data_IF_036342990341
#
_entry.id   IF_036342990341
#
_cell.length_a   1.000
_cell.length_b   1.000
_cell.length_c   1.000
_cell.angle_alpha   90.00
_cell.angle_beta   90.00
_cell.angle_gamma   90.00
#
_symmetry.space_group_name_H-M   'P 1'
#
loop_
_entity.id
_entity.type
_entity.pdbx_description
1 polymer ?
#
# COMPACT_ATOMS: atom_id res chain seq x y z
N UNK A 1 -27.72 -15.13 -23.91
CA UNK A 1 -26.64 -16.02 -22.49
C UNK A 1 -25.69 -14.85 -22.44
N UNK A 2 -25.75 -15.08 -21.06
CA UNK A 2 -25.22 -13.95 -20.39
C UNK A 2 -23.60 -14.35 -20.28
N UNK A 3 -22.18 -13.19 -20.70
CA UNK A 3 -21.36 -12.71 -20.13
C UNK A 3 -21.09 -11.65 -20.15
N UNK A 4 -20.76 -10.91 -18.99
CA UNK A 4 -19.10 -11.15 -18.65
C UNK A 4 -19.09 -10.81 -17.18
N UNK A 5 -17.76 -12.04 -16.51
CA UNK A 5 -17.15 -12.04 -15.32
C UNK A 5 -16.73 -10.81 -14.49
N UNK A 6 -18.42 -10.43 -13.65
CA UNK A 6 -17.94 -8.94 -12.64
C UNK A 6 -16.62 -9.66 -11.70
N UNK A 7 -15.54 -9.12 -11.50
CA UNK A 7 -14.55 -9.18 -10.81
C UNK A 7 -15.52 -9.07 -9.28
N UNK A 8 -15.41 -9.80 -8.18
CA UNK A 8 -16.22 -9.47 -6.85
C UNK A 8 -15.46 -8.33 -6.68
N UNK A 9 -14.91 -7.54 -6.32
CA UNK A 9 -14.06 -6.30 -5.37
C UNK A 9 -15.61 -6.39 -4.98
N UNK A 10 -15.47 -6.49 -3.66
CA UNK A 10 -16.29 -5.73 -2.59
C UNK A 10 -16.75 -4.52 -2.31
N UNK A 11 -18.42 -4.07 -2.29
CA UNK A 11 -18.51 -2.71 -2.86
C UNK A 11 -17.93 -2.22 -1.41
N UNK A 12 -16.49 -1.61 -2.45
CA UNK A 12 -15.83 -0.06 -1.71
C UNK A 12 -14.09 -0.29 -1.22
N UNK A 13 -14.22 -1.02 -1.97
CA UNK A 13 -12.34 -1.64 -2.46
C UNK A 13 -12.18 -1.28 -4.02
N UNK A 14 -11.41 -0.02 -4.10
CA UNK A 14 -10.94 0.37 -5.66
C UNK A 14 -10.55 -0.63 -6.30
N UNK A 15 -10.20 -1.61 -7.14
CA UNK A 15 -9.44 -2.09 -7.74
C UNK A 15 -7.75 -1.89 -7.63
N UNK A 16 -7.51 -0.64 -7.97
CA UNK A 16 -6.39 0.16 -8.31
C UNK A 16 -5.89 0.59 -6.79
N UNK A 17 -6.55 0.60 -5.84
CA UNK A 17 -5.98 0.22 -4.11
C UNK A 17 -5.89 -0.81 -4.06
N UNK A 18 -6.22 -1.85 -4.42
CA UNK A 18 -5.69 -2.94 -4.10
C UNK A 18 -4.34 -3.53 -4.69
N UNK A 19 -4.23 -2.89 -6.32
CA UNK A 19 -2.73 -2.53 -6.73
C UNK A 19 -1.98 -1.97 -6.45
N UNK A 20 -2.36 -0.97 -5.94
CA UNK A 20 -1.52 -0.21 -5.01
C UNK A 20 -1.08 -0.68 -3.68
N UNK A 21 -1.56 -1.41 -2.84
CA UNK A 21 -1.30 -2.09 -1.94
C UNK A 21 -0.70 -3.02 -2.55
N UNK A 22 -0.62 -4.36 -3.67
CA UNK A 22 -0.16 -5.51 -3.49
C UNK A 22 1.24 -4.86 -4.23
N UNK A 23 1.58 -3.17 -4.74
CA UNK A 23 3.04 -2.73 -5.15
C UNK A 23 3.52 -2.32 -3.86
N UNK A 24 3.05 -2.25 -2.78
CA UNK A 24 3.63 -1.73 -1.90
C UNK A 24 4.14 -3.19 -0.76
N UNK A 25 3.70 -3.87 -0.91
CA UNK A 25 3.60 -5.11 -0.13
C UNK A 25 5.18 -6.13 -0.80
N UNK A 26 5.09 -6.27 -1.95
CA UNK A 26 5.72 -6.89 -2.76
C UNK A 26 7.40 -5.68 -3.02
N UNK A 27 7.65 -4.38 -2.79
CA UNK A 27 8.53 -3.39 -3.05
C UNK A 27 9.14 -3.64 -1.43
N UNK A 28 8.35 -3.82 -0.50
CA UNK A 28 9.03 -3.68 1.14
C UNK A 28 9.41 -4.98 1.66
N UNK A 29 8.62 -6.11 1.05
CA UNK A 29 8.66 -7.33 2.04
C UNK A 29 8.20 -7.12 3.14
N UNK A 30 8.41 -8.61 3.79
CA UNK A 30 8.10 -8.86 5.52
C UNK A 30 9.19 -9.06 6.43
N UNK A 31 10.21 -8.39 5.76
CA UNK A 31 11.66 -8.36 6.41
C UNK A 31 11.87 -7.12 7.31
N UNK A 32 10.99 -5.78 6.47
CA UNK A 32 11.63 -4.19 6.98
C UNK A 32 10.69 -3.92 8.00
N UNK A 33 9.93 -4.76 8.25
CA UNK A 33 9.12 -4.23 9.91
C UNK A 33 9.43 -4.33 11.26
N UNK A 34 10.00 -3.61 12.25
CA UNK A 34 9.27 -2.10 11.93
C UNK A 34 10.03 -1.35 11.23
N UNK A 35 9.41 -0.03 10.51
CA UNK A 35 10.25 0.58 10.10
C UNK A 35 9.74 2.05 9.90
N UNK A 36 10.34 3.42 9.80
CA UNK A 36 10.34 4.67 9.70
C UNK A 36 9.92 4.89 7.86
N UNK A 37 9.19 6.22 7.36
CA UNK A 37 9.42 6.12 6.22
C UNK A 37 10.87 6.00 5.87
N UNK A 38 11.89 6.79 6.35
CA UNK A 38 13.59 6.62 4.92
C UNK A 38 13.64 5.24 4.86
N UNK A 39 13.68 4.24 6.16
CA UNK A 39 13.81 2.78 6.08
C UNK A 39 13.24 2.15 4.95
N UNK A 40 11.59 2.65 4.55
CA UNK A 40 10.95 2.16 3.79
C UNK A 40 11.36 2.59 2.16
N UNK A 41 11.40 3.66 2.17
CA UNK A 41 12.03 4.50 1.20
C UNK A 41 14.07 4.09 0.59
N UNK A 42 14.33 3.72 1.24
CA UNK A 42 15.51 2.97 1.27
C UNK A 42 15.37 1.36 0.59
N UNK A 43 14.75 0.90 1.61
CA UNK A 43 14.21 -0.64 0.86
C UNK A 43 13.81 -1.15 0.05
N UNK A 44 12.49 0.25 -0.57
CA UNK A 44 11.96 0.14 -1.93
C UNK A 44 13.39 0.30 -3.32
N UNK A 45 13.64 1.33 -2.47
CA UNK A 45 14.94 1.84 -3.86
C UNK A 45 16.08 0.78 -3.78
N UNK A 46 16.62 0.06 -2.69
CA UNK A 46 17.49 -1.23 -2.73
C UNK A 46 16.59 -2.23 -3.97
N UNK A 47 15.24 -2.83 -3.88
CA UNK A 47 14.86 -3.39 -4.62
C UNK A 47 14.35 -3.13 -5.88
N UNK A 48 14.75 -1.80 -6.38
CA UNK A 48 14.28 -0.91 -7.54
C UNK A 48 12.84 -1.31 -8.04
N UNK A 49 12.08 -0.79 -6.45
CA UNK A 49 11.04 -0.89 -6.64
C UNK A 49 10.47 0.63 -7.91
N UNK A 50 9.20 0.62 -8.13
CA UNK A 50 8.81 1.65 -9.41
C UNK A 50 8.77 3.64 -8.34
N UNK A 51 8.67 4.12 -9.45
CA UNK A 51 9.28 5.73 -8.73
C UNK A 51 7.34 5.97 -8.29
N UNK A 52 6.29 5.48 -8.91
CA UNK A 52 4.94 5.33 -7.90
C UNK A 52 5.16 4.98 -6.79
N UNK A 53 5.72 3.74 -6.16
CA UNK A 53 6.16 3.28 -5.15
C UNK A 53 6.51 4.66 -4.11
N UNK A 54 7.70 4.77 -4.95
CA UNK A 54 8.35 6.09 -3.80
C UNK A 54 8.25 7.23 -3.51
N UNK A 55 7.05 7.35 -4.84
CA UNK A 55 6.65 8.46 -4.71
C UNK A 55 5.51 8.26 -3.69
N UNK A 56 5.04 7.13 -3.34
CA UNK A 56 3.70 7.28 -2.31
C UNK A 56 4.25 7.10 -0.96
N UNK A 57 5.46 6.41 -0.75
CA UNK A 57 6.40 6.16 0.74
C UNK A 57 6.76 7.50 1.12
N UNK A 58 7.44 8.51 -0.06
CA UNK A 58 7.68 9.68 0.50
C UNK A 58 6.76 10.65 0.65
N UNK A 59 5.22 10.27 0.88
CA UNK A 59 4.31 11.05 1.55
C UNK A 59 3.80 10.81 2.87
N UNK A 60 4.39 9.12 2.77
CA UNK A 60 4.36 9.29 4.69
C UNK A 60 4.70 10.38 6.01
N UNK A 61 4.32 10.27 6.83
CA UNK A 61 5.22 11.23 7.91
C UNK A 61 6.02 10.98 8.24
N UNK A 62 6.63 12.07 8.52
CA UNK A 62 7.91 11.80 9.21
C UNK A 62 8.04 11.45 10.51
N UNK A 63 8.96 10.53 11.42
CA UNK A 63 8.82 9.96 12.78
C UNK A 63 7.41 9.22 13.28
N UNK A 64 7.04 8.86 12.40
CA UNK A 64 6.09 7.21 12.63
C UNK A 64 7.04 6.22 11.80
N UNK A 65 6.40 5.24 13.06
CA UNK A 65 7.49 3.81 13.06
C UNK A 65 6.23 3.02 12.59
N UNK A 66 6.38 2.29 11.57
CA UNK A 66 4.92 1.47 10.96
C UNK A 66 5.16 -0.53 11.16
N UNK A 67 4.35 -0.73 11.55
CA UNK A 67 4.60 -1.98 11.89
C UNK A 67 4.18 -2.72 10.87
N UNK A 68 3.76 -2.27 9.60
CA UNK A 68 3.38 -3.65 9.05
C UNK A 68 2.33 -2.22 7.25
N UNK A 69 2.15 -3.72 6.21
CA UNK A 69 2.05 -2.78 4.72
C UNK A 69 0.70 -1.96 5.20
N UNK A 70 -0.38 -2.58 6.12
CA UNK A 70 -1.60 -1.92 6.23
C UNK A 70 -1.29 -0.70 6.98
N UNK A 71 -0.71 -0.50 7.54
CA UNK A 71 -0.29 0.72 8.73
C UNK A 71 -0.51 2.05 7.71
N UNK A 72 1.35 1.58 6.80
CA UNK A 72 1.63 2.18 5.51
C UNK A 72 0.34 2.55 4.54
N UNK A 73 -0.29 1.28 4.01
CA UNK A 73 -1.25 1.76 3.00
C UNK A 73 -2.80 2.61 4.04
N UNK A 74 -3.11 2.40 5.06
CA UNK A 74 -3.65 3.43 5.78
C UNK A 74 -3.38 4.84 5.81
N UNK A 75 -2.11 4.73 6.17
CA UNK A 75 -1.59 6.16 6.55
C UNK A 75 -1.51 6.99 4.16
N UNK A 76 -1.50 6.45 3.73
CA UNK A 76 -1.76 6.86 2.24
C UNK A 76 -2.85 6.98 2.07
N UNK A 77 -3.76 6.98 2.62
CA UNK A 77 -5.69 6.39 2.08
C UNK A 77 -5.70 5.47 1.24
N UNK A 78 -4.73 4.75 1.44
CA UNK A 78 -4.99 3.80 0.60
C UNK A 78 -5.77 2.57 1.45
N UNK A 79 -7.33 3.24 1.74
CA UNK A 79 -8.23 2.38 2.83
C UNK A 79 -9.47 1.90 1.95
N UNK A 80 -10.03 0.79 2.55
CA UNK A 80 -11.65 0.59 2.10
C UNK A 80 -12.32 1.32 3.05
N UNK A 81 -12.93 2.26 2.38
CA UNK A 81 -14.24 2.99 3.22
C UNK A 81 -14.83 1.98 3.80
N UNK A 82 -14.43 1.69 5.36
CA UNK A 82 -15.48 0.91 6.28
C UNK A 82 -14.99 1.28 7.15
N UNK A 83 -15.46 2.42 8.45
CA UNK A 83 -16.36 2.07 9.34
C UNK A 83 -17.19 3.02 9.59
N UNK A 84 -17.67 3.99 8.74
CA UNK A 84 -19.59 4.89 9.36
C UNK A 84 -20.20 3.94 10.39
N UNK A 85 -20.08 3.68 11.48
CA UNK A 85 -21.01 3.22 12.34
C UNK A 85 -20.93 3.82 13.69
#
# INVERSE_FOLDING_TARGET
>A
MTDPHQPATSPGTDPADVERRAALAEALGKEVWPADRETLVGKAQEGNASDAVLAQLRRLPAGTEFTNVQEVAQALGLGTEQQRF
#
